data_IF_892988371980
#
_entry.id   IF_892988371980
#
_cell.length_a   1.000
_cell.length_b   1.000
_cell.length_c   1.000
_cell.angle_alpha   90.00
_cell.angle_beta   90.00
_cell.angle_gamma   90.00
#
_symmetry.space_group_name_H-M   'P 1'
#
loop_
_entity.id
_entity.type
_entity.pdbx_description
1 polymer ?
#
# COMPACT_ATOMS: atom_id res chain seq x y z
N UNK A 1 29.66 4.16 -51.57
CA UNK A 1 29.69 4.13 -52.80
C UNK A 1 28.36 3.12 -52.89
N UNK A 2 27.02 3.91 -52.68
CA UNK A 2 26.75 5.31 -51.99
C UNK A 2 25.14 5.24 -52.86
N UNK A 3 24.57 5.94 -51.56
CA UNK A 3 22.78 7.23 -52.58
C UNK A 3 22.13 5.73 -52.34
N UNK A 4 20.87 6.36 -52.39
CA UNK A 4 20.06 7.02 -51.32
C UNK A 4 18.40 7.29 -51.88
N UNK A 5 17.22 7.07 -50.82
CA UNK A 5 16.26 8.03 -50.92
C UNK A 5 14.91 7.46 -52.30
N UNK A 6 14.18 6.24 -51.34
CA UNK A 6 12.68 6.47 -51.43
C UNK A 6 12.40 5.87 -50.40
N UNK A 7 12.21 7.41 -49.43
CA UNK A 7 11.10 6.96 -48.33
C UNK A 7 9.67 6.86 -49.19
N UNK A 8 8.94 6.15 -48.74
CA UNK A 8 6.81 6.08 -49.25
C UNK A 8 6.34 6.54 -47.67
N UNK A 9 5.70 7.74 -47.60
CA UNK A 9 5.25 7.98 -46.19
C UNK A 9 4.37 6.69 -45.86
N UNK A 10 4.05 6.31 -44.92
CA UNK A 10 3.14 5.60 -44.26
C UNK A 10 2.20 6.80 -43.35
N UNK A 11 1.46 7.38 -44.13
CA UNK A 11 0.11 7.64 -43.24
C UNK A 11 -0.20 7.25 -41.97
N UNK A 12 0.44 7.85 -40.50
CA UNK A 12 -0.62 7.58 -39.26
C UNK A 12 -1.96 7.00 -39.70
N UNK A 13 -2.22 6.35 -38.65
CA UNK A 13 -3.72 6.58 -38.60
C UNK A 13 -4.04 7.16 -37.61
N UNK A 14 -4.76 8.19 -37.48
CA UNK A 14 -5.70 9.05 -36.37
C UNK A 14 -6.02 8.21 -35.74
N UNK A 15 -6.16 8.80 -33.81
CA UNK A 15 -6.44 8.05 -33.22
C UNK A 15 -7.77 8.47 -32.82
N UNK A 16 -8.30 9.63 -33.07
CA UNK A 16 -9.40 9.97 -33.00
C UNK A 16 -9.92 10.34 -34.35
N UNK A 17 -11.02 9.75 -35.00
CA UNK A 17 -12.09 9.76 -35.84
C UNK A 17 -12.69 8.30 -36.20
N UNK A 18 -13.47 7.98 -35.13
CA UNK A 18 -15.04 7.68 -34.86
C UNK A 18 -15.71 7.84 -34.33
N UNK A 19 -16.48 8.90 -35.28
CA UNK A 19 -17.86 9.47 -35.24
C UNK A 19 -18.68 8.71 -35.36
N UNK A 20 -18.92 7.77 -34.40
CA UNK A 20 -19.97 7.05 -34.09
C UNK A 20 -21.04 7.85 -33.90
N UNK A 21 -21.93 8.56 -34.49
CA UNK A 21 -23.03 9.13 -34.16
C UNK A 21 -24.02 8.19 -33.73
N UNK A 22 -24.34 7.65 -32.87
CA UNK A 22 -25.40 6.83 -32.67
C UNK A 22 -26.68 7.91 -32.59
N UNK A 23 -26.96 8.30 -33.84
CA UNK A 23 -28.46 8.98 -33.97
C UNK A 23 -29.72 8.10 -33.60
N UNK A 24 -29.99 8.48 -32.21
CA UNK A 24 -30.84 7.86 -31.21
C UNK A 24 -32.31 8.11 -32.06
N UNK A 25 -32.41 6.47 -32.58
CA UNK A 25 -33.63 6.04 -33.84
C UNK A 25 -34.47 7.03 -33.12
N UNK A 26 -35.34 7.55 -33.46
CA UNK A 26 -36.04 8.48 -33.25
C UNK A 26 -38.02 7.73 -33.21
N UNK A 27 -37.80 6.84 -33.87
CA UNK A 27 -38.99 5.71 -33.55
C UNK A 27 -38.73 4.85 -32.40
N UNK A 28 -37.55 4.76 -31.80
CA UNK A 28 -37.82 3.90 -30.82
C UNK A 28 -37.39 4.41 -29.62
N UNK A 29 -37.53 5.94 -29.54
CA UNK A 29 -37.44 7.19 -28.70
C UNK A 29 -39.56 7.40 -28.90
N UNK A 30 -39.69 7.59 -29.98
CA UNK A 30 -41.06 8.02 -30.12
C UNK A 30 -42.12 6.88 -29.46
N UNK A 31 -41.52 5.57 -30.01
CA UNK A 31 -42.10 4.66 -29.19
C UNK A 31 -42.17 3.64 -27.75
N UNK A 32 -41.21 4.65 -26.88
CA UNK A 32 -41.71 4.36 -25.56
C UNK A 32 -42.57 5.00 -24.97
N UNK A 33 -43.36 4.27 -24.18
CA UNK A 33 -44.64 4.13 -23.42
C UNK A 33 -44.60 5.64 -22.87
N UNK A 34 -44.41 6.86 -22.82
CA UNK A 34 -44.41 8.15 -21.85
C UNK A 34 -44.98 8.47 -20.89
N UNK A 35 -43.81 7.55 -19.76
CA UNK A 35 -44.50 7.72 -18.31
C UNK A 35 -44.24 8.94 -17.28
N UNK A 36 -45.07 10.24 -18.10
CA UNK A 36 -46.15 11.39 -17.87
C UNK A 36 -47.38 11.37 -17.64
N UNK A 37 -47.29 11.78 -16.05
CA UNK A 37 -48.82 11.63 -15.37
C UNK A 37 -49.71 13.36 -15.94
N UNK A 38 -50.80 12.82 -16.74
CA UNK A 38 -51.71 14.04 -16.84
C UNK A 38 -52.31 14.38 -18.32
N UNK A 39 -52.87 14.51 -18.94
CA UNK A 39 -53.00 15.28 -19.92
C UNK A 39 -53.07 14.51 -21.52
N UNK A 40 -54.47 13.98 -21.72
CA UNK A 40 -55.44 14.61 -22.61
C UNK A 40 -56.63 13.42 -22.51
N UNK A 41 -58.24 13.45 -22.34
CA UNK A 41 -58.86 13.85 -22.66
C UNK A 41 -60.24 12.42 -22.67
N UNK A 42 -61.26 12.43 -22.15
CA UNK A 42 -62.21 11.92 -22.76
C UNK A 42 -62.54 10.39 -22.12
N UNK A 43 -63.91 9.80 -21.39
CA UNK A 43 -64.45 8.86 -21.18
C UNK A 43 -65.03 7.53 -22.16
N UNK A 44 -64.35 6.61 -21.96
CA UNK A 44 -64.85 5.38 -22.47
C UNK A 44 -64.83 4.09 -21.70
N UNK A 45 -65.50 3.50 -21.33
CA UNK A 45 -65.41 1.92 -20.83
C UNK A 45 -64.74 1.28 -21.46
N UNK A 46 -63.81 1.31 -21.82
CA UNK A 46 -62.78 -0.31 -22.23
C UNK A 46 -62.02 -1.16 -21.08
N UNK A 47 -62.51 -2.26 -20.88
CA UNK A 47 -61.94 -3.21 -20.00
C UNK A 47 -60.88 -3.85 -21.03
N UNK A 48 -60.01 -3.33 -21.33
CA UNK A 48 -58.35 -3.87 -21.68
C UNK A 48 -57.88 -4.47 -20.55
N UNK A 49 -57.63 -6.25 -20.70
CA UNK A 49 -57.01 -6.86 -20.18
C UNK A 49 -55.49 -5.93 -19.56
N UNK A 50 -54.67 -6.50 -18.76
CA UNK A 50 -53.28 -5.74 -18.92
C UNK A 50 -52.39 -6.73 -20.07
N UNK A 51 -51.58 -6.09 -20.55
CA UNK A 51 -50.85 -6.67 -21.71
C UNK A 51 -49.76 -7.51 -20.88
N UNK A 52 -50.33 -8.73 -20.72
CA UNK A 52 -49.71 -9.73 -19.99
C UNK A 52 -47.58 -9.92 -20.50
N UNK A 53 -47.54 -9.59 -21.58
CA UNK A 53 -46.28 -9.70 -22.00
C UNK A 53 -45.00 -8.41 -21.35
N UNK A 54 -46.08 -7.70 -20.59
CA UNK A 54 -45.04 -6.05 -20.14
C UNK A 54 -44.28 -6.87 -18.72
N UNK A 55 -45.31 -7.80 -17.81
CA UNK A 55 -44.57 -8.39 -16.61
C UNK A 55 -44.08 -9.51 -17.25
N UNK A 56 -43.53 -10.15 -17.91
CA UNK A 56 -42.75 -11.31 -18.51
C UNK A 56 -40.72 -10.63 -18.64
N UNK A 57 -41.37 -9.24 -18.96
CA UNK A 57 -39.80 -8.70 -19.44
C UNK A 57 -39.88 -7.80 -18.29
N UNK A 58 -40.60 -7.15 -17.20
CA UNK A 58 -40.06 -6.63 -15.64
C UNK A 58 -39.57 -7.76 -15.45
N UNK A 59 -40.10 -8.91 -14.79
CA UNK A 59 -39.58 -10.23 -14.33
C UNK A 59 -38.25 -10.20 -14.89
N UNK A 60 -37.88 -11.00 -16.34
CA UNK A 60 -36.58 -10.56 -16.82
C UNK A 60 -35.73 -9.71 -16.17
N UNK A 61 -35.73 -8.40 -16.37
CA UNK A 61 -35.04 -7.24 -16.02
C UNK A 61 -34.72 -7.27 -14.20
N UNK A 62 -35.93 -8.03 -13.50
CA UNK A 62 -35.10 -8.05 -12.06
C UNK A 62 -34.73 -8.89 -11.89
N UNK A 63 -34.44 -10.39 -12.49
CA UNK A 63 -33.64 -10.94 -12.40
C UNK A 63 -32.11 -10.72 -12.84
N UNK A 64 -32.04 -10.15 -13.69
CA UNK A 64 -30.48 -9.53 -14.59
C UNK A 64 -29.77 -8.40 -13.54
N UNK A 65 -30.67 -7.22 -13.05
CA UNK A 65 -30.61 -6.80 -11.75
C UNK A 65 -29.57 -7.23 -10.50
N UNK A 66 -30.84 -8.58 -10.16
CA UNK A 66 -30.33 -9.17 -9.04
C UNK A 66 -28.86 -9.76 -9.12
N UNK A 67 -28.37 -10.44 -10.43
CA UNK A 67 -27.49 -10.99 -11.11
C UNK A 67 -26.54 -10.19 -10.95
N UNK A 68 -26.32 -8.77 -11.37
CA UNK A 68 -25.74 -7.86 -11.41
C UNK A 68 -25.62 -7.27 -10.05
N UNK A 69 -26.26 -7.08 -9.07
CA UNK A 69 -25.81 -7.05 -7.66
C UNK A 69 -24.80 -7.69 -6.88
N UNK A 70 -25.14 -9.68 -7.21
CA UNK A 70 -25.04 -10.02 -6.53
C UNK A 70 -23.49 -10.81 -7.35
N UNK A 71 -22.71 -10.68 -8.31
CA UNK A 71 -21.77 -10.70 -8.86
C UNK A 71 -21.18 -9.44 -8.09
N UNK A 72 -21.74 -8.16 -8.08
CA UNK A 72 -20.74 -7.49 -7.40
C UNK A 72 -20.50 -7.24 -5.98
N UNK A 73 -21.13 -7.59 -5.47
CA UNK A 73 -21.10 -8.12 -3.91
C UNK A 73 -19.67 -9.09 -3.84
N UNK A 74 -19.73 -10.05 -4.61
CA UNK A 74 -18.96 -11.10 -4.64
C UNK A 74 -17.83 -10.87 -5.19
N UNK A 75 -17.58 -9.87 -5.97
CA UNK A 75 -16.16 -9.38 -6.51
C UNK A 75 -15.82 -8.25 -5.19
N UNK A 76 -16.58 -7.35 -4.66
CA UNK A 76 -15.80 -6.39 -3.56
C UNK A 76 -15.29 -7.74 -2.35
N UNK A 77 -16.37 -9.00 -2.50
CA UNK A 77 -15.85 -9.55 -1.12
C UNK A 77 -14.28 -10.21 -1.26
N UNK A 78 -14.09 -11.06 -2.60
CA UNK A 78 -13.12 -11.51 -3.09
C UNK A 78 -11.89 -10.56 -3.23
N UNK A 79 -11.97 -8.83 -3.62
CA UNK A 79 -11.15 -8.03 -3.83
C UNK A 79 -10.80 -8.03 -1.79
N UNK A 80 -11.52 -7.61 -0.71
CA UNK A 80 -11.10 -7.51 0.61
C UNK A 80 -9.90 -8.66 0.71
N UNK A 81 -10.46 -9.82 0.42
CA UNK A 81 -9.93 -11.46 1.01
C UNK A 81 -8.21 -10.98 0.18
N UNK A 82 -8.20 -10.97 -1.11
CA UNK A 82 -6.92 -10.34 -1.73
C UNK A 82 -6.64 -8.88 -0.95
N UNK A 83 -6.93 -8.26 -0.81
CA UNK A 83 -6.30 -7.16 0.23
C UNK A 83 -5.62 -6.85 1.32
N UNK A 84 -6.35 -8.26 2.00
CA UNK A 84 -6.09 -8.79 3.45
C UNK A 84 -5.16 -9.57 3.34
N UNK A 85 -4.49 -10.54 2.20
CA UNK A 85 -3.46 -11.41 2.08
C UNK A 85 -2.37 -10.77 1.56
N UNK A 86 -2.80 -9.18 0.41
CA UNK A 86 -2.16 -8.40 0.23
C UNK A 86 -1.07 -7.52 1.69
N UNK A 87 -1.88 -7.76 2.33
CA UNK A 87 -1.46 -6.78 3.43
C UNK A 87 -0.53 -7.90 4.33
N UNK A 88 -1.29 -8.96 4.43
CA UNK A 88 -0.41 -9.82 5.77
C UNK A 88 1.33 -10.51 4.92
N UNK A 89 1.18 -10.53 3.62
CA UNK A 89 2.63 -10.14 3.04
C UNK A 89 3.16 -9.52 3.07
N UNK A 90 2.74 -7.99 2.92
CA UNK A 90 3.57 -6.77 3.35
C UNK A 90 4.16 -6.73 4.57
N UNK A 91 3.27 -6.97 6.17
CA UNK A 91 3.75 -7.06 6.94
C UNK A 91 4.84 -8.35 7.24
N UNK A 92 4.86 -9.54 6.44
CA UNK A 92 5.83 -10.26 6.56
C UNK A 92 7.15 -9.94 6.57
N UNK A 93 6.80 -8.82 4.99
CA UNK A 93 8.08 -8.53 3.85
C UNK A 93 8.58 -7.35 5.14
N UNK A 94 7.77 -6.22 5.87
CA UNK A 94 8.73 -5.46 6.69
C UNK A 94 9.03 -6.16 7.58
N UNK A 95 8.77 -7.14 8.43
CA UNK A 95 9.47 -8.08 9.44
C UNK A 95 11.00 -8.55 9.09
N UNK A 96 10.87 -9.25 7.52
CA UNK A 96 12.00 -9.42 6.97
C UNK A 96 13.21 -8.46 6.39
N UNK A 97 12.35 -7.45 6.05
CA UNK A 97 13.70 -6.12 5.96
C UNK A 97 14.34 -5.71 7.07
N UNK A 98 13.34 -5.30 8.10
CA UNK A 98 13.95 -5.13 9.52
C UNK A 98 14.92 -6.05 9.97
N UNK A 99 14.94 -7.37 9.81
CA UNK A 99 16.13 -8.16 9.99
C UNK A 99 17.03 -8.11 9.39
N UNK A 100 16.89 -8.11 8.21
CA UNK A 100 17.79 -7.77 7.33
C UNK A 100 18.80 -6.78 7.02
N UNK A 101 18.12 -5.57 7.53
CA UNK A 101 18.71 -4.18 8.54
C UNK A 101 19.44 -4.33 9.67
N UNK A 102 19.15 -4.99 10.53
CA UNK A 102 20.15 -5.66 11.55
C UNK A 102 21.34 -6.15 11.40
N UNK A 103 21.13 -7.41 10.07
CA UNK A 103 22.36 -8.41 9.85
C UNK A 103 22.81 -7.66 8.88
N UNK A 104 22.74 -6.31 8.20
CA UNK A 104 23.92 -5.23 7.63
C UNK A 104 24.56 -4.49 8.51
N UNK A 105 24.16 -4.07 9.49
CA UNK A 105 24.03 -3.48 10.64
C UNK A 105 25.77 -3.83 11.32
N UNK A 106 25.09 -5.19 11.64
CA UNK A 106 25.49 -6.00 12.40
C UNK A 106 27.61 -6.93 11.64
N UNK A 107 26.89 -6.66 10.23
CA UNK A 107 28.11 -6.70 9.01
C UNK A 107 28.95 -5.33 9.30
N UNK A 108 28.60 -4.17 9.18
CA UNK A 108 29.33 -2.85 8.97
C UNK A 108 30.24 -3.05 10.20
N UNK A 109 29.28 -3.27 11.86
CA UNK A 109 30.01 -3.30 12.89
C UNK A 109 31.34 -4.10 13.07
N UNK A 110 31.42 -5.18 12.26
CA UNK A 110 32.59 -6.58 12.22
C UNK A 110 33.59 -6.52 11.47
N UNK A 111 33.20 -5.36 10.38
CA UNK A 111 34.10 -4.68 9.55
C UNK A 111 34.85 -3.44 9.78
N UNK A 112 34.20 -2.54 10.73
CA UNK A 112 34.77 -1.69 11.34
C UNK A 112 35.78 -1.77 12.44
N UNK A 113 35.20 -3.14 13.22
CA UNK A 113 36.29 -3.54 13.85
C UNK A 113 37.51 -4.17 13.71
N UNK A 114 36.94 -4.82 12.62
CA UNK A 114 38.39 -5.35 11.45
C UNK A 114 39.16 -4.10 10.90
N UNK A 115 38.92 -2.94 10.59
CA UNK A 115 39.70 -1.53 10.59
C UNK A 115 40.35 -1.11 11.46
N UNK A 116 39.81 -1.03 12.46
CA UNK A 116 40.56 -0.63 13.81
C UNK A 116 41.85 -2.03 14.43
N UNK A 117 41.42 -3.20 14.11
CA UNK A 117 42.44 -4.65 14.54
C UNK A 117 43.70 -3.88 13.44
N UNK A 118 43.06 -4.06 12.17
CA UNK A 118 44.05 -3.59 11.48
C UNK A 118 45.30 -2.20 11.78
N UNK A 119 44.55 -1.04 12.16
CA UNK A 119 45.05 -0.41 12.38
C UNK A 119 46.28 -0.73 13.58
N UNK A 120 46.00 -1.26 14.71
CA UNK A 120 46.73 -2.07 15.67
C UNK A 120 47.83 -2.93 15.22
N UNK A 121 47.31 -3.81 14.45
CA UNK A 121 47.86 -4.85 13.71
C UNK A 121 49.31 -4.09 12.78
N UNK A 122 49.26 -3.15 12.08
CA UNK A 122 49.98 -2.29 11.41
C UNK A 122 51.48 -1.79 12.56
N UNK A 123 50.63 -1.03 13.86
CA UNK A 123 51.60 -0.46 14.78
C UNK A 123 52.31 -2.02 15.37
N UNK A 124 51.81 -3.15 15.54
CA UNK A 124 52.90 -3.63 15.83
C UNK A 124 53.40 -4.38 14.85
N UNK A 125 53.33 -4.32 13.71
CA UNK A 125 54.24 -4.72 12.61
C UNK A 125 55.23 -4.24 12.12
N UNK A 126 54.92 -2.83 12.65
CA UNK A 126 56.22 -1.81 12.74
C UNK A 126 56.72 -1.91 13.74
N UNK A 127 56.75 -2.11 14.57
CA UNK A 127 57.39 -2.12 16.21
C UNK A 127 58.38 -3.62 16.06
N UNK A 128 57.87 -4.62 15.38
CA UNK A 128 58.30 -5.87 15.14
C UNK A 128 59.42 -5.44 13.95
N UNK A 129 59.22 -4.98 13.19
CA UNK A 129 60.30 -4.65 12.15
C UNK A 129 61.34 -3.50 12.75
N UNK A 130 60.85 -2.55 13.55
CA UNK A 130 62.26 -1.86 14.56
C UNK A 130 62.82 -2.35 15.68
N UNK A 131 62.59 -4.01 16.03
CA UNK A 131 63.27 -4.85 17.07
C UNK A 131 64.22 -5.07 15.95
N UNK A 132 63.90 -6.12 15.01
CA UNK A 132 64.55 -6.87 13.83
C UNK A 132 65.91 -5.82 13.49
N UNK A 133 65.88 -4.80 12.92
CA UNK A 133 66.69 -3.28 12.86
C UNK A 133 67.08 -3.15 13.55
N UNK A 134 66.59 -2.88 15.11
CA UNK A 134 67.14 -2.35 15.70
C UNK A 134 68.93 -2.31 16.23
N UNK A 135 69.37 -3.21 16.50
CA UNK A 135 70.66 -3.50 16.98
C UNK A 135 71.62 -2.67 16.56
N UNK A 136 71.34 -2.38 15.41
CA UNK A 136 72.52 -1.32 14.68
C UNK A 136 72.59 0.09 15.04
N UNK A 137 71.64 0.90 15.81
CA UNK A 137 71.00 2.20 15.96
C UNK A 137 70.89 2.59 16.97
N UNK A 138 70.72 2.05 18.28
CA UNK A 138 70.61 2.51 19.60
C UNK A 138 71.77 3.37 20.17
N UNK A 139 72.14 4.18 19.69
CA UNK A 139 73.14 5.36 20.18
C UNK A 139 72.62 6.34 19.72
N UNK A 140 71.75 7.21 19.61
CA UNK A 140 71.22 8.44 19.14
C UNK A 140 69.86 8.65 19.35
N UNK A 141 69.64 9.12 21.06
CA UNK A 141 68.35 10.21 21.59
C UNK A 141 67.60 10.97 21.09
N UNK A 142 66.20 10.36 21.82
CA UNK A 142 64.98 11.23 21.83
C UNK A 142 64.86 12.75 22.82
N UNK A 143 63.69 13.06 23.06
CA UNK A 143 62.31 13.12 22.48
C UNK A 143 61.65 14.83 21.00
N UNK A 144 60.63 15.04 21.33
CA UNK A 144 59.24 14.46 21.68
C UNK A 144 57.99 15.28 21.17
N UNK A 145 56.38 15.36 21.89
CA UNK A 145 55.32 15.80 21.26
C UNK A 145 54.82 15.88 19.90
N UNK A 146 53.53 16.19 19.88
CA UNK A 146 52.36 16.09 21.50
C UNK A 146 50.95 15.33 20.45
N UNK A 147 49.67 15.69 21.00
CA UNK A 147 48.49 15.21 20.96
C UNK A 147 47.76 15.69 19.59
N UNK A 148 46.82 14.83 19.13
CA UNK A 148 45.40 15.24 18.56
C UNK A 148 44.56 14.12 19.02
N UNK A 149 43.09 14.47 18.69
CA UNK A 149 41.75 13.81 18.65
C UNK A 149 41.25 13.61 17.42
N UNK A 150 40.08 12.80 17.13
CA UNK A 150 39.27 13.29 17.55
C UNK A 150 37.54 12.92 17.84
N UNK A 151 36.72 13.64 18.31
CA UNK A 151 35.52 13.03 18.33
C UNK A 151 34.84 12.58 17.10
N UNK A 152 34.21 11.47 16.99
CA UNK A 152 32.58 11.62 16.13
C UNK A 152 31.54 10.81 16.68
N UNK A 153 30.37 11.17 17.06
CA UNK A 153 29.24 10.98 17.49
C UNK A 153 28.37 9.98 16.79
N UNK A 154 28.11 8.66 16.82
CA UNK A 154 27.05 8.71 15.35
C UNK A 154 26.11 8.25 16.01
N UNK A 155 25.90 9.27 14.98
CA UNK A 155 23.84 9.12 15.51
C UNK A 155 23.25 8.16 15.11
N UNK A 156 22.32 7.32 15.36
CA UNK A 156 21.70 6.17 15.13
C UNK A 156 20.70 6.28 13.69
N UNK A 157 20.17 6.33 12.67
CA UNK A 157 19.62 6.53 11.60
C UNK A 157 18.15 5.71 11.82
N UNK A 158 17.32 6.85 12.55
CA UNK A 158 15.84 7.11 13.27
C UNK A 158 14.85 6.19 12.33
N UNK A 159 15.30 5.26 11.30
CA UNK A 159 13.85 5.01 10.30
C UNK A 159 13.38 4.23 10.54
N UNK A 160 13.78 2.72 11.42
CA UNK A 160 12.88 1.77 11.78
C UNK A 160 11.61 1.60 12.41
N UNK A 161 12.02 2.83 13.77
CA UNK A 161 10.54 3.09 13.94
C UNK A 161 9.73 3.25 13.21
N UNK A 162 9.90 4.09 12.23
CA UNK A 162 8.59 4.26 11.19
C UNK A 162 7.76 2.66 10.96
N UNK A 163 8.86 2.04 10.16
CA UNK A 163 8.14 0.86 9.83
C UNK A 163 7.29 0.19 11.00
N UNK A 164 8.11 0.01 11.85
CA UNK A 164 7.42 -0.72 13.13
C UNK A 164 6.05 -0.02 13.13
N UNK A 165 5.83 0.95 13.32
CA UNK A 165 4.77 1.72 13.85
C UNK A 165 3.76 1.56 12.58
N UNK A 166 4.06 1.77 11.79
CA UNK A 166 3.23 1.52 10.45
C UNK A 166 2.16 0.02 10.77
N UNK A 167 3.39 -0.89 10.63
CA UNK A 167 3.03 -2.74 10.90
C UNK A 167 2.03 -2.65 12.50
N UNK A 168 2.47 -1.80 13.48
CA UNK A 168 1.94 -2.14 14.67
C UNK A 168 0.44 -1.49 14.33
N UNK A 169 0.42 -0.15 14.08
CA UNK A 169 -1.22 0.13 13.26
C UNK A 169 -1.86 -0.76 12.60
N UNK A 170 -1.49 -1.13 11.66
CA UNK A 170 -2.09 -2.06 10.92
C UNK A 170 -2.27 -3.45 11.28
N UNK A 171 -1.75 -4.01 12.44
CA UNK A 171 -2.09 -5.08 13.37
C UNK A 171 -3.41 -4.64 13.88
N UNK A 172 -3.58 -3.40 14.68
CA UNK A 172 -3.93 -2.90 15.99
C UNK A 172 -5.39 -2.10 14.78
N UNK A 173 -5.45 -1.95 13.70
CA UNK A 173 -7.05 -1.78 13.12
C UNK A 173 -7.86 -2.46 12.57
N UNK A 174 -7.20 -3.81 12.57
CA UNK A 174 -7.86 -5.52 12.33
C UNK A 174 -8.69 -5.95 13.92
N UNK A 175 -8.46 -4.90 14.62
CA UNK A 175 -9.02 -5.46 15.98
C UNK A 175 -10.16 -4.90 16.62
N UNK A 176 -10.03 -3.26 16.10
CA UNK A 176 -11.19 -2.75 17.19
C UNK A 176 -12.30 -2.42 16.69
N UNK A 177 -13.15 -2.82 15.54
CA UNK A 177 -14.16 -2.26 14.92
C UNK A 177 -15.31 -3.54 15.41
N UNK A 178 -15.45 -4.04 17.10
CA UNK A 178 -16.33 -4.69 17.33
C UNK A 178 -17.29 -3.57 17.76
N UNK A 179 -18.00 -2.46 18.04
CA UNK A 179 -18.77 -1.99 18.46
C UNK A 179 -19.43 -0.83 17.40
N UNK A 180 -19.89 -1.37 16.34
CA UNK A 180 -21.30 -1.18 15.66
C UNK A 180 -21.90 -2.03 15.04
N UNK A 181 -23.32 -2.76 15.69
CA UNK A 181 -23.68 -3.82 15.21
C UNK A 181 -24.28 -3.30 13.44
N UNK A 182 -24.09 -3.88 12.70
CA UNK A 182 -24.98 -3.13 11.47
C UNK A 182 -26.51 -3.28 11.65
N UNK A 183 -26.97 -4.30 12.13
CA UNK A 183 -28.63 -5.04 12.24
C UNK A 183 -29.04 -3.45 12.54
N UNK A 184 -28.18 -2.72 13.85
CA UNK A 184 -29.10 -1.63 14.15
C UNK A 184 -28.92 -0.17 13.12
N UNK A 185 -28.12 -0.25 12.41
CA UNK A 185 -27.86 0.90 11.48
C UNK A 185 -28.65 0.67 10.35
N UNK A 186 -29.12 -0.89 9.48
CA UNK A 186 -29.95 -0.78 8.37
C UNK A 186 -31.67 -0.77 9.19
N UNK A 187 -31.59 -0.79 10.54
CA UNK A 187 -33.19 -1.13 11.10
C UNK A 187 -33.13 0.59 11.79
N UNK A 188 -32.68 1.52 11.27
CA UNK A 188 -32.97 3.14 11.89
C UNK A 188 -32.81 2.97 13.19
N UNK A 189 -31.96 2.06 13.97
CA UNK A 189 -32.14 2.16 15.62
C UNK A 189 -31.28 3.10 16.37
N UNK A 190 -30.29 3.66 15.05
CA UNK A 190 -29.20 4.82 15.54
C UNK A 190 -29.78 5.94 16.48
N UNK A 191 -29.37 5.89 17.47
CA UNK A 191 -29.69 7.17 17.99
C UNK A 191 -29.28 8.17 18.30
N UNK A 192 -28.99 9.36 18.22
CA UNK A 192 -28.48 10.63 18.01
C UNK A 192 -27.62 10.47 19.86
N UNK A 193 -26.28 10.43 20.19
CA UNK A 193 -25.86 10.86 20.99
C UNK A 193 -26.34 12.07 22.15
N UNK A 194 -27.21 13.32 21.46
CA UNK A 194 -27.48 14.32 21.90
C UNK A 194 -29.12 14.04 22.49
N UNK A 195 -29.71 12.96 22.75
CA UNK A 195 -30.52 12.18 23.13
C UNK A 195 -30.18 11.53 24.94
N UNK A 196 -30.68 12.85 25.51
CA UNK A 196 -30.54 12.34 27.15
C UNK A 196 -32.09 11.79 27.48
N UNK A 197 -33.11 12.22 27.02
CA UNK A 197 -34.59 11.13 27.33
C UNK A 197 -34.96 9.82 26.72
N UNK A 198 -35.70 9.72 27.84
CA UNK A 198 -36.36 8.42 27.19
C UNK A 198 -37.45 8.43 26.58
N UNK A 199 -38.02 9.83 26.79
CA UNK A 199 -39.31 9.96 25.86
C UNK A 199 -38.90 10.51 24.42
N UNK A 200 -38.22 11.28 23.93
CA UNK A 200 -37.15 11.43 22.69
C UNK A 200 -36.76 10.36 22.28
N UNK A 201 -36.02 9.38 22.73
CA UNK A 201 -35.72 8.21 22.34
C UNK A 201 -37.15 7.58 21.25
N UNK A 202 -38.23 7.43 22.31
CA UNK A 202 -39.66 6.65 22.15
C UNK A 202 -39.86 7.59 20.68
N UNK A 203 -40.24 8.91 20.75
CA UNK A 203 -40.64 9.92 19.10
C UNK A 203 -40.32 9.15 18.43
N UNK A 204 -38.80 9.44 18.48
CA UNK A 204 -37.68 8.77 17.32
C UNK A 204 -38.08 7.58 16.58
N UNK A 205 -38.47 6.99 17.67
CA UNK A 205 -38.89 5.22 17.26
C UNK A 205 -40.11 5.13 16.37
N UNK A 206 -41.13 6.03 17.11
CA UNK A 206 -42.39 6.24 16.51
C UNK A 206 -42.35 6.67 14.87
N UNK A 207 -41.69 7.99 14.90
CA UNK A 207 -41.45 8.60 13.87
C UNK A 207 -40.39 8.00 12.77
N UNK A 208 -39.72 7.31 12.84
CA UNK A 208 -39.18 5.91 12.04
C UNK A 208 -40.06 4.77 11.68
N UNK A 209 -40.55 4.60 12.56
CA UNK A 209 -41.89 3.56 12.31
C UNK A 209 -42.50 3.55 11.13
N UNK A 210 -42.89 5.04 11.08
CA UNK A 210 -44.34 5.42 10.65
C UNK A 210 -43.30 5.55 8.72
N UNK A 211 -42.14 5.27 8.60
CA UNK A 211 -41.23 5.83 7.15
C UNK A 211 -41.22 4.60 6.72
N UNK A 212 -41.47 3.29 7.58
CA UNK A 212 -40.96 1.87 7.07
C UNK A 212 -42.33 1.57 5.82
N UNK A 213 -43.49 2.06 6.12
CA UNK A 213 -44.62 1.58 5.75
C UNK A 213 -45.15 1.97 4.31
N UNK A 214 -44.27 2.74 3.39
CA UNK A 214 -44.54 2.76 2.37
C UNK A 214 -43.69 2.62 1.18
N UNK A 215 -42.65 2.10 1.63
CA UNK A 215 -41.40 1.33 0.56
C UNK A 215 -42.15 0.42 -0.34
N UNK A 216 -41.75 -0.04 -1.26
CA UNK A 216 -42.12 -1.25 -2.38
C UNK A 216 -40.43 -2.57 -1.92
N UNK A 217 -40.97 -3.28 -1.32
CA UNK A 217 -39.76 -4.44 -1.18
C UNK A 217 -38.60 -4.31 -2.25
N UNK A 218 -38.94 -3.93 -3.76
CA UNK A 218 -37.53 -3.84 -4.61
C UNK A 218 -36.72 -2.60 -3.77
N UNK A 219 -37.47 -1.58 -3.28
CA UNK A 219 -36.62 -0.77 -2.86
C UNK A 219 -35.44 -0.57 -1.58
N UNK A 220 -36.44 -1.26 -0.50
CA UNK A 220 -35.76 -1.71 0.28
C UNK A 220 -34.22 -2.91 0.05
N UNK A 221 -34.72 -3.61 -0.85
CA UNK A 221 -33.28 -4.75 -1.37
C UNK A 221 -32.44 -3.99 -2.29
N UNK A 222 -32.51 -2.78 -2.72
CA UNK A 222 -31.55 -1.84 -3.07
C UNK A 222 -30.80 -1.68 -2.70
N UNK A 223 -31.23 -0.89 -1.32
CA UNK A 223 -30.63 0.04 -0.17
C UNK A 223 -30.07 -1.09 0.30
N UNK A 224 -30.23 -2.42 0.65
CA UNK A 224 -29.89 -3.44 1.03
C UNK A 224 -28.92 -3.64 0.59
N UNK A 225 -28.44 -3.55 -0.90
CA UNK A 225 -26.93 -4.41 -1.94
C UNK A 225 -26.70 -2.75 -1.47
N UNK A 226 -27.12 -1.35 -1.60
CA UNK A 226 -26.16 -0.36 -2.10
C UNK A 226 -25.14 -0.03 -0.45
N UNK A 227 -26.06 -0.36 0.61
CA UNK A 227 -25.45 -0.45 1.88
C UNK A 227 -24.06 -1.87 2.41
N UNK A 228 -24.10 -3.00 1.55
CA UNK A 228 -23.23 -3.37 1.87
C UNK A 228 -22.50 -3.28 0.63
N UNK A 229 -22.25 -2.91 -0.48
CA UNK A 229 -21.44 -2.03 -2.00
C UNK A 229 -20.60 -1.12 -1.12
N UNK A 230 -21.10 -0.34 -0.27
CA UNK A 230 -20.77 1.18 0.40
C UNK A 230 -19.50 0.73 1.72
N UNK A 231 -20.37 -0.16 2.16
CA UNK A 231 -19.38 -0.92 3.40
C UNK A 231 -18.27 -1.52 2.27
N UNK A 232 -18.49 -2.48 1.90
CA UNK A 232 -17.12 -3.17 1.33
C UNK A 232 -16.16 -2.13 0.24
N UNK A 233 -16.60 -1.63 -0.41
CA UNK A 233 -15.96 -0.10 -0.60
C UNK A 233 -14.87 0.72 0.28
N UNK A 234 -15.62 1.31 0.95
CA UNK A 234 -15.01 1.80 2.31
C UNK A 234 -13.84 1.08 2.64
N UNK A 235 -14.27 -0.36 3.11
CA UNK A 235 -13.32 -1.33 3.78
C UNK A 235 -12.14 -1.29 2.90
N UNK A 236 -12.22 -1.80 1.17
CA UNK A 236 -11.18 -1.66 0.36
C UNK A 236 -10.15 -0.44 0.24
N UNK A 237 -11.00 0.89 0.62
CA UNK A 237 -10.23 1.98 0.47
C UNK A 237 -9.38 2.17 1.51
N UNK A 238 -9.44 1.28 2.65
CA UNK A 238 -8.58 1.36 4.04
C UNK A 238 -8.14 0.49 3.78
N UNK A 239 -8.15 -0.44 3.17
CA UNK A 239 -7.19 -1.73 2.62
C UNK A 239 -6.01 -1.18 1.96
N UNK A 240 -6.26 -0.49 0.91
CA UNK A 240 -5.61 -0.26 -0.33
C UNK A 240 -4.67 1.63 0.67
N UNK A 241 -5.25 1.92 1.59
CA UNK A 241 -4.92 3.08 2.56
C UNK A 241 -3.25 2.27 3.21
N UNK A 242 -3.75 1.23 3.90
CA UNK A 242 -2.56 0.44 4.81
C UNK A 242 -1.70 0.23 3.71
N UNK A 243 -1.71 -0.60 2.42
CA UNK A 243 -1.12 -1.09 1.68
C UNK A 243 -0.20 -0.30 1.18
N UNK A 244 -0.75 1.08 0.78
CA UNK A 244 -0.18 2.49 0.45
C UNK A 244 1.32 3.19 1.44
N UNK A 245 0.31 2.75 2.89
CA UNK A 245 1.41 3.29 3.89
C UNK A 245 2.91 2.30 3.92
N UNK A 246 2.34 1.04 4.38
CA UNK A 246 3.40 -0.10 4.19
C UNK A 246 4.58 -0.33 2.80
N UNK A 247 4.15 -0.08 1.63
CA UNK A 247 4.61 -0.09 0.04
C UNK A 247 5.38 1.06 0.20
N UNK A 248 5.03 2.35 1.09
CA UNK A 248 5.89 3.59 1.47
C UNK A 248 7.03 3.26 1.95
N UNK A 249 7.21 2.89 2.79
CA UNK A 249 7.66 2.41 4.56
C UNK A 249 8.93 1.56 4.09
N UNK A 250 7.97 0.42 3.38
CA UNK A 250 9.30 -0.67 2.26
C UNK A 250 10.14 0.21 1.60
N UNK A 251 9.80 1.19 0.97
CA UNK A 251 10.72 1.60 -0.54
C UNK A 251 11.64 2.53 0.61
N UNK A 252 11.37 2.95 1.36
CA UNK A 252 11.99 3.94 2.58
C UNK A 252 13.28 3.09 2.93
N UNK A 253 12.67 1.95 3.66
CA UNK A 253 13.72 0.86 4.67
C UNK A 253 14.84 0.42 3.32
N UNK A 254 14.24 0.13 1.75
CA UNK A 254 14.88 -0.55 0.85
C UNK A 254 16.22 0.47 0.32
N UNK A 255 15.41 2.30 0.37
CA UNK A 255 16.66 2.95 0.11
C UNK A 255 17.98 3.04 1.04
N UNK A 256 17.18 3.23 2.75
CA UNK A 256 18.49 3.57 3.71
C UNK A 256 19.34 1.91 3.26
N UNK A 257 18.80 1.01 3.36
CA UNK A 257 19.42 -0.63 3.02
C UNK A 257 20.64 -0.79 1.96
N UNK A 258 19.84 0.21 0.87
CA UNK A 258 20.95 0.52 -0.36
C UNK A 258 22.29 0.96 0.23
N UNK A 259 22.03 2.53 0.83
CA UNK A 259 23.20 3.12 1.35
C UNK A 259 23.99 2.90 2.32
N UNK A 260 23.06 1.38 2.63
CA UNK A 260 23.98 1.06 3.82
C UNK A 260 25.00 -0.09 3.42
N UNK A 261 24.59 -1.22 2.60
CA UNK A 261 25.35 -1.49 1.21
C UNK A 261 26.34 -0.86 0.68
N UNK A 262 26.51 0.17 0.19
CA UNK A 262 27.39 0.66 -0.35
C UNK A 262 28.21 1.21 0.88
N UNK A 263 27.79 1.68 1.65
CA UNK A 263 28.63 1.91 2.99
C UNK A 263 29.81 0.88 3.19
N UNK A 264 29.36 -0.30 3.57
CA UNK A 264 29.87 -1.76 3.84
C UNK A 264 30.73 -2.30 2.54
N UNK A 265 30.29 -2.24 1.57
CA UNK A 265 31.49 -2.53 0.53
C UNK A 265 32.20 -1.70 0.55
N UNK A 266 32.02 -0.51 0.45
CA UNK A 266 33.81 0.57 0.73
C UNK A 266 34.35 0.12 1.60
N UNK A 267 33.93 0.06 3.17
CA UNK A 267 34.62 -0.36 4.23
C UNK A 267 34.70 -1.95 4.61
N UNK A 268 34.70 -2.48 3.31
CA UNK A 268 35.14 -4.21 2.94
C UNK A 268 36.10 -4.15 2.32
N UNK A 269 35.88 -3.38 1.20
CA UNK A 269 37.25 -3.45 0.48
C UNK A 269 38.27 -2.73 0.62
N UNK A 270 38.28 -1.78 1.88
CA UNK A 270 39.59 -1.21 2.43
C UNK A 270 39.83 -2.12 3.72
N UNK A 271 38.89 -3.00 4.48
CA UNK A 271 39.61 -3.66 5.01
C UNK A 271 40.93 -5.24 4.85
N UNK A 272 39.69 -5.72 3.18
CA UNK A 272 40.59 -6.48 2.35
C UNK A 272 41.96 -6.41 1.83
N UNK A 273 41.73 -4.93 1.51
CA UNK A 273 43.32 -4.18 1.12
C UNK A 273 44.07 -4.16 1.94
N UNK A 274 44.18 -4.16 3.48
CA UNK A 274 44.76 -3.71 4.64
C UNK A 274 44.78 -4.94 4.76
N UNK A 275 43.99 -5.91 5.52
CA UNK A 275 44.62 -7.74 5.68
C UNK A 275 45.78 -8.05 4.73
N UNK A 276 45.42 -7.69 3.01
CA UNK A 276 46.36 -8.78 2.43
C UNK A 276 47.94 -7.98 2.87
N UNK A 277 47.69 -6.25 2.67
CA UNK A 277 48.98 -5.31 2.40
C UNK A 277 49.40 -5.89 4.12
N UNK A 278 49.21 -6.67 4.89
CA UNK A 278 49.56 -6.71 6.33
C UNK A 278 50.04 -8.12 6.37
N UNK A 279 49.11 -9.18 5.78
CA UNK A 279 50.05 -10.54 5.00
C UNK A 279 50.94 -10.60 4.47
N UNK A 280 51.35 -9.45 3.63
CA UNK A 280 52.49 -10.04 2.76
C UNK A 280 53.29 -9.09 3.16
N UNK A 281 53.40 -8.20 4.56
CA UNK A 281 54.41 -7.38 4.91
C UNK A 281 54.77 -8.63 6.30
N UNK A 282 53.84 -9.53 6.84
CA UNK A 282 54.29 -10.03 7.81
C UNK A 282 54.82 -11.60 7.07
N UNK A 283 54.84 -12.39 5.99
CA UNK A 283 55.20 -12.82 4.98
C UNK A 283 56.79 -12.49 5.10
N UNK A 284 57.28 -10.94 5.14
CA UNK A 284 58.60 -10.66 4.77
C UNK A 284 59.44 -10.31 6.13
N UNK A 285 58.17 -10.12 7.24
CA UNK A 285 59.57 -10.29 8.68
C UNK A 285 59.28 -11.81 8.40
N UNK A 286 58.84 -12.78 8.95
CA UNK A 286 59.36 -14.07 8.73
C UNK A 286 60.32 -15.07 7.53
N UNK A 287 61.45 -14.06 7.15
CA UNK A 287 62.06 -14.31 5.91
C UNK A 287 63.13 -14.01 6.43
#
# INVERSE_FOLDING_TARGET
>A
MSDFKRLKSRKGKSLYDDDDDDDVDDFTFLNHPKHGNAGYLLGGNYDFPPPQHSSSRQQQISDEIRRMEERTIQSSERSLGILSETENIGIATAEELIHQREQLQNAESKVDDTNRTLRTTQKHINSIKSVFGGIKNYFSKTPDQPKLGPSNSVVPPASSSKLESVMENSKNECSAKKYTHPALRTRGLEFPDDFETIDDRLKFLHASSARVNSQSPSQLRYQDFQLKLDKNLSEMSFGIGRLKGLASELGNEIEDQDALLVRLSEKVENANMGVEKQNKQMRQILK
#
